data_IF_659791944309
#
_entry.id   IF_659791944309
#
_cell.length_a   1.000
_cell.length_b   1.000
_cell.length_c   1.000
_cell.angle_alpha   90.00
_cell.angle_beta   90.00
_cell.angle_gamma   90.00
#
_symmetry.space_group_name_H-M   'P 1'
#
loop_
_entity.id
_entity.type
_entity.pdbx_description
1 polymer ?
#
# COMPACT_ATOMS: atom_id res chain seq x y z
N UNK A 1 -16.56 -11.15 -10.02
CA UNK A 1 -16.87 -10.08 -9.83
C UNK A 1 -16.49 -9.78 -7.90
N UNK A 2 -15.48 -9.07 -7.25
CA UNK A 2 -14.57 -8.96 -6.06
C UNK A 2 -15.81 -8.61 -4.76
N UNK A 3 -16.75 -9.38 -4.72
CA UNK A 3 -17.74 -8.73 -3.39
C UNK A 3 -16.93 -9.03 -2.13
N UNK A 4 -16.14 -10.13 -1.91
CA UNK A 4 -15.60 -9.79 -0.30
C UNK A 4 -14.20 -9.20 -0.67
N UNK A 5 -14.03 -8.48 1.39
CA UNK A 5 -12.64 -7.83 1.36
C UNK A 5 -11.30 -8.76 1.04
N UNK A 6 -11.85 -9.92 1.49
CA UNK A 6 -10.69 -10.90 1.08
C UNK A 6 -10.22 -10.92 0.21
N UNK A 7 -11.06 -11.29 -1.08
CA UNK A 7 -10.87 -11.31 -2.28
C UNK A 7 -10.20 -9.57 -3.01
N UNK A 8 -10.15 -8.69 -2.21
CA UNK A 8 -10.01 -7.45 -2.79
C UNK A 8 -8.24 -7.84 -2.27
N UNK A 9 -8.00 -8.11 -0.49
CA UNK A 9 -6.74 -8.36 -0.35
C UNK A 9 -6.10 -9.17 -1.42
N UNK A 10 -6.48 -10.38 -1.58
CA UNK A 10 -5.63 -11.48 -2.28
C UNK A 10 -5.61 -10.28 -4.14
N UNK A 11 -6.30 -9.60 -4.37
CA UNK A 11 -5.97 -9.29 -5.98
C UNK A 11 -4.94 -8.22 -5.33
N UNK A 12 -4.96 -7.60 -4.61
CA UNK A 12 -3.76 -6.47 -4.30
C UNK A 12 -2.48 -6.95 -3.34
N UNK A 13 -2.27 -8.07 -3.24
CA UNK A 13 -0.93 -9.13 -2.60
C UNK A 13 -0.15 -9.04 -3.21
N UNK A 14 -0.55 -9.93 -4.37
CA UNK A 14 0.59 -9.79 -5.49
C UNK A 14 1.19 -8.50 -6.20
N UNK A 15 0.37 -7.40 -6.41
CA UNK A 15 1.14 -6.17 -6.96
C UNK A 15 1.68 -5.47 -6.01
N UNK A 16 1.30 -5.41 -4.52
CA UNK A 16 1.77 -5.12 -3.33
C UNK A 16 3.13 -5.56 -3.07
N UNK A 17 3.63 -6.87 -2.86
CA UNK A 17 4.79 -7.38 -2.88
C UNK A 17 5.81 -7.64 -3.91
N UNK A 18 5.34 -7.05 -5.43
CA UNK A 18 6.40 -6.69 -6.58
C UNK A 18 6.71 -5.62 -6.87
N UNK A 19 5.57 -4.38 -5.98
CA UNK A 19 6.36 -2.88 -5.84
C UNK A 19 7.23 -2.58 -4.35
N UNK A 20 6.74 -3.03 -3.67
CA UNK A 20 7.31 -3.02 -2.01
C UNK A 20 7.84 -3.80 -1.39
N UNK A 21 7.65 -5.08 -1.78
CA UNK A 21 8.71 -6.41 -1.26
C UNK A 21 7.79 -7.08 -0.79
N UNK A 22 8.18 -8.09 -0.38
CA UNK A 22 7.47 -9.00 0.82
C UNK A 22 7.29 -8.67 1.78
N UNK A 23 7.87 -8.02 2.60
CA UNK A 23 6.92 -7.16 4.11
C UNK A 23 6.45 -6.29 3.84
N UNK A 24 5.70 -6.20 2.67
CA UNK A 24 4.49 -5.37 2.44
C UNK A 24 3.25 -5.98 2.98
N UNK A 25 2.38 -5.31 3.65
CA UNK A 25 1.43 -5.87 4.70
C UNK A 25 0.04 -4.23 4.09
N UNK A 26 -0.86 -4.68 3.30
CA UNK A 26 -2.30 -4.43 3.62
C UNK A 26 -2.52 -3.90 5.15
N UNK A 27 -2.60 -2.24 5.67
CA UNK A 27 -3.55 -2.44 6.52
C UNK A 27 -5.24 -1.96 6.07
N UNK A 28 -5.81 -1.29 5.02
CA UNK A 28 -6.83 -0.93 4.59
C UNK A 28 -7.38 -1.78 3.64
N UNK A 29 -8.79 -1.95 2.98
CA UNK A 29 -9.06 -2.44 1.46
C UNK A 29 -10.14 -1.58 1.38
N UNK A 30 -10.49 -0.79 0.60
CA UNK A 30 -11.71 -0.36 -0.21
C UNK A 30 -11.58 -0.37 -1.59
N UNK A 31 -13.16 -0.45 -1.89
CA UNK A 31 -13.53 -0.61 -3.35
C UNK A 31 -14.09 0.49 -3.97
N UNK A 32 -13.22 1.34 -5.07
CA UNK A 32 -13.88 2.83 -5.70
C UNK A 32 -14.46 2.32 -6.87
N UNK A 33 -15.39 1.99 -7.64
CA UNK A 33 -15.60 1.85 -9.13
C UNK A 33 -14.79 0.63 -9.42
N UNK A 34 -14.13 0.56 -9.78
CA UNK A 34 -12.43 -0.01 -11.04
C UNK A 34 -11.48 -0.43 -9.59
N UNK A 35 -11.14 0.51 -8.86
CA UNK A 35 -10.01 0.85 -8.38
C UNK A 35 -10.09 0.22 -7.11
N UNK A 36 -8.94 -0.57 -6.30
CA UNK A 36 -8.89 -1.19 -5.21
C UNK A 36 -7.91 0.12 -4.43
N UNK A 37 -8.19 0.52 -3.29
CA UNK A 37 -7.06 1.48 -2.80
C UNK A 37 -7.10 1.10 -1.35
N UNK A 38 -6.43 1.52 -0.79
CA UNK A 38 -6.19 1.64 1.27
C UNK A 38 -4.88 1.91 0.99
N UNK A 39 -4.40 1.45 2.78
CA UNK A 39 -2.91 2.10 2.94
C UNK A 39 -2.14 0.70 3.41
N UNK A 40 -0.89 0.64 3.37
CA UNK A 40 -0.25 -0.26 3.28
C UNK A 40 0.80 -0.17 4.54
N UNK A 41 1.90 -1.28 4.37
CA UNK A 41 2.50 -0.83 5.60
C UNK A 41 3.44 -2.00 4.87
N UNK A 42 4.86 -1.05 4.90
CA UNK A 42 6.51 -1.78 4.86
C UNK A 42 7.43 -1.75 5.89
N UNK A 43 8.71 -2.34 6.21
CA UNK A 43 9.53 -1.44 7.02
C UNK A 43 9.77 -0.18 6.62
N UNK A 44 9.67 0.35 7.80
CA UNK A 44 9.96 2.28 7.61
C UNK A 44 9.51 2.95 6.91
N UNK A 45 7.90 2.40 6.46
CA UNK A 45 7.36 3.15 5.54
C UNK A 45 5.83 2.53 5.48
N UNK A 46 4.70 3.66 5.71
CA UNK A 46 3.64 3.81 5.23
C UNK A 46 3.13 4.85 4.09
N UNK A 47 1.77 3.85 3.40
CA UNK A 47 2.10 4.26 2.41
C UNK A 47 0.54 3.98 1.31
N UNK A 48 0.13 5.07 0.76
CA UNK A 48 -1.36 4.99 0.57
C UNK A 48 -1.14 3.57 -0.84
N UNK A 49 -2.00 2.99 -1.56
CA UNK A 49 -2.42 2.27 -2.88
C UNK A 49 -3.41 2.79 -3.33
N UNK A 50 -3.28 2.82 -5.10
CA UNK A 50 -4.31 2.59 -5.92
C UNK A 50 -3.73 0.89 -7.01
N UNK A 51 -4.89 0.48 -6.64
CA UNK A 51 -4.57 -0.50 -7.54
C UNK A 51 -6.21 -0.40 -8.56
N UNK A 52 -5.83 -0.58 -9.58
CA UNK A 52 -6.61 -0.25 -10.91
C UNK A 52 -6.66 -1.49 -11.98
N UNK A 53 -7.91 -1.71 -11.49
CA UNK A 53 -7.82 -3.73 -12.30
C UNK A 53 -8.05 -3.51 -13.42
N UNK A 54 -8.68 -2.10 -14.64
CA UNK A 54 -9.13 -2.49 -15.69
C UNK A 54 -7.89 -2.19 -16.56
N UNK A 55 -6.94 -1.38 -15.72
CA UNK A 55 -5.42 -1.53 -16.35
C UNK A 55 -4.13 -2.05 -16.08
N UNK A 56 -4.64 -3.06 -14.95
CA UNK A 56 -3.99 -3.45 -14.18
C UNK A 56 -2.20 -3.02 -13.98
N UNK A 57 -2.75 -1.63 -13.27
CA UNK A 57 -1.87 -0.39 -12.84
C UNK A 57 -2.04 -0.17 -11.41
N UNK A 58 -0.63 -0.47 -10.69
CA UNK A 58 -0.46 -0.61 -9.14
C UNK A 58 0.48 1.49 -8.83
N UNK A 59 -0.15 1.62 -8.21
CA UNK A 59 0.80 3.23 -7.66
C UNK A 59 0.67 2.93 -6.35
N UNK A 60 1.61 3.71 -6.04
CA UNK A 60 1.67 4.19 -4.28
C UNK A 60 2.16 5.14 -4.02
N UNK A 61 1.64 5.69 -2.86
CA UNK A 61 2.60 7.20 -2.56
C UNK A 61 2.44 7.15 -0.87
N UNK A 62 3.95 7.55 -0.87
CA UNK A 62 4.54 7.71 0.73
C UNK A 62 3.07 8.79 1.64
N UNK A 63 3.05 8.19 2.58
CA UNK A 63 2.34 8.96 3.53
C UNK A 63 3.51 9.23 4.59
N UNK A 64 3.59 8.11 5.52
CA UNK A 64 4.92 8.46 6.53
C UNK A 64 5.90 7.66 6.22
N UNK A 65 7.86 8.12 6.29
CA UNK A 65 8.52 7.30 6.08
C UNK A 65 9.38 8.05 7.12
N UNK A 66 10.15 6.71 7.94
CA UNK A 66 11.08 6.12 8.92
C UNK A 66 12.67 7.32 7.98
N UNK A 67 12.49 8.62 8.30
CA UNK A 67 13.33 9.32 8.54
C UNK A 67 14.82 9.21 9.41
N UNK A 68 16.17 9.49 8.62
CA UNK A 68 17.29 9.31 9.72
C UNK A 68 17.17 10.73 10.18
N UNK A 69 17.40 10.56 11.90
CA UNK A 69 17.05 12.27 12.48
C UNK A 69 18.97 12.50 12.22
N UNK A 70 18.27 14.26 11.48
CA UNK A 70 19.32 14.77 11.23
C UNK A 70 19.92 16.20 12.13
N UNK A 71 19.12 16.03 13.10
CA UNK A 71 19.06 17.43 14.05
C UNK A 71 20.07 16.88 15.33
N UNK A 72 21.04 17.39 15.39
CA UNK A 72 21.77 17.69 16.85
C UNK A 72 21.07 17.76 18.15
N UNK A 73 21.15 16.62 18.94
CA UNK A 73 20.17 16.58 20.35
C UNK A 73 20.47 18.31 20.48
N UNK A 74 18.95 18.91 21.26
CA UNK A 74 19.47 20.33 21.45
C UNK A 74 20.23 19.64 23.16
N UNK A 75 21.01 20.94 23.41
CA UNK A 75 22.80 20.80 24.96
C UNK A 75 21.34 20.96 25.83
#
# INVERSE_FOLDING_TARGET
MLRSIDALRQAVSGPLEDRCGPSARTLTVELHGAEVRGLAISPGRVFRYVFDSRRKRFRTVDILKLTKATRKPAA
#
